data_IF_630150592874
#
_entry.id   IF_630150592874
#
_cell.length_a   1.000
_cell.length_b   1.000
_cell.length_c   1.000
_cell.angle_alpha   90.00
_cell.angle_beta   90.00
_cell.angle_gamma   90.00
#
_symmetry.space_group_name_H-M   'P 1'
#
loop_
_entity.id
_entity.type
_entity.pdbx_description
1 polymer ?
#
# COMPACT_ATOMS: atom_id res chain seq x y z
N UNK A 1 15.86 34.52 28.06
CA UNK A 1 15.30 33.92 29.00
C UNK A 1 14.06 33.57 28.18
N UNK A 2 13.65 32.56 28.02
CA UNK A 2 12.63 32.36 27.60
C UNK A 2 12.04 30.91 27.72
N UNK A 3 11.65 30.30 28.92
CA UNK A 3 10.72 29.25 29.21
C UNK A 3 9.81 29.01 28.71
N UNK A 4 9.90 28.53 27.41
CA UNK A 4 8.56 27.55 26.26
C UNK A 4 8.19 26.91 27.12
N UNK A 5 6.99 26.98 27.54
CA UNK A 5 6.24 26.26 29.01
C UNK A 5 6.07 24.74 28.26
N UNK A 6 6.87 23.69 29.19
CA UNK A 6 6.79 22.72 28.98
C UNK A 6 5.48 21.96 29.05
N UNK A 7 4.38 22.45 29.87
CA UNK A 7 3.12 21.73 29.25
C UNK A 7 2.76 21.73 28.25
N UNK A 8 2.81 23.06 27.27
CA UNK A 8 2.30 23.58 26.12
C UNK A 8 3.01 21.82 25.04
N UNK A 9 4.34 21.88 25.41
CA UNK A 9 5.00 20.70 24.64
C UNK A 9 4.35 19.20 24.72
N UNK A 10 3.95 19.03 25.93
CA UNK A 10 3.48 17.73 25.94
C UNK A 10 2.04 17.57 25.70
N UNK A 11 1.43 18.62 25.65
CA UNK A 11 -0.17 18.74 25.29
C UNK A 11 -0.21 18.47 23.31
N UNK A 12 1.21 19.28 22.87
CA UNK A 12 1.15 19.50 21.61
C UNK A 12 1.29 17.92 21.41
N UNK A 13 2.39 17.28 22.08
CA UNK A 13 3.03 15.67 21.75
C UNK A 13 1.52 14.36 22.03
N UNK A 14 0.64 14.85 22.92
CA UNK A 14 -0.40 14.07 23.51
C UNK A 14 -1.43 14.07 21.84
N UNK A 15 -1.74 15.44 21.57
CA UNK A 15 -2.66 15.21 20.26
C UNK A 15 -1.68 14.94 19.36
N UNK A 16 -1.02 15.28 18.62
CA UNK A 16 -0.16 14.37 17.70
C UNK A 16 -0.19 13.10 17.65
N UNK A 17 -0.18 12.30 18.81
CA UNK A 17 -0.30 10.85 18.74
C UNK A 17 -1.62 10.36 18.88
N UNK A 18 -2.44 11.01 19.62
CA UNK A 18 -4.14 10.84 19.35
C UNK A 18 -4.34 11.18 18.30
N UNK A 19 -4.15 11.83 17.15
CA UNK A 19 -3.80 11.60 15.48
C UNK A 19 -3.92 11.02 14.88
N UNK A 20 -2.43 10.48 15.49
CA UNK A 20 -1.90 9.33 14.40
C UNK A 20 -2.51 8.17 14.69
N UNK A 21 -2.93 8.29 15.76
CA UNK A 21 -3.73 6.85 16.58
C UNK A 21 -5.43 6.80 15.51
N UNK A 22 -5.64 7.54 15.63
CA UNK A 22 -7.00 7.86 14.91
C UNK A 22 -6.90 7.90 12.92
N UNK A 23 -5.53 7.94 12.82
CA UNK A 23 -5.06 7.87 11.08
C UNK A 23 -4.88 6.63 11.01
N UNK A 24 -4.33 6.00 11.72
CA UNK A 24 -3.92 4.39 11.27
C UNK A 24 -5.33 3.69 11.75
N UNK A 25 -6.06 3.79 12.84
CA UNK A 25 -7.65 3.20 13.07
C UNK A 25 -8.17 3.20 11.21
N UNK A 26 -8.35 4.45 10.91
CA UNK A 26 -8.64 4.98 9.37
C UNK A 26 -8.08 4.09 8.61
N UNK A 27 -6.83 4.23 8.82
CA UNK A 27 -6.36 2.85 7.18
C UNK A 27 -6.62 1.95 7.35
N UNK A 28 -6.44 1.33 8.59
CA UNK A 28 -6.56 -0.35 8.86
C UNK A 28 -8.32 -0.77 9.03
N UNK A 29 -9.32 0.26 9.21
CA UNK A 29 -10.67 0.29 8.63
C UNK A 29 -11.11 0.94 6.78
N UNK A 30 -10.21 1.34 6.33
CA UNK A 30 -10.54 1.51 4.79
C UNK A 30 -9.59 0.48 4.11
N UNK A 31 -8.39 -0.14 4.48
CA UNK A 31 -7.62 -1.72 3.92
C UNK A 31 -9.05 -2.25 4.25
N UNK A 32 -9.80 -2.57 5.47
CA UNK A 32 -10.69 -4.32 5.58
C UNK A 32 -11.52 -3.69 5.03
N UNK A 33 -11.81 -2.28 4.47
CA UNK A 33 -13.30 -2.19 3.47
C UNK A 33 -12.80 -2.65 2.31
N UNK A 34 -11.56 -2.35 1.52
CA UNK A 34 -10.95 -2.35 0.35
C UNK A 34 -11.20 -3.94 0.24
N UNK A 35 -10.67 -4.90 1.14
CA UNK A 35 -10.67 -6.30 0.26
C UNK A 35 -12.26 -6.95 0.64
N UNK A 36 -13.41 -6.47 1.59
CA UNK A 36 -14.72 -7.18 1.90
C UNK A 36 -15.39 -6.17 0.86
N UNK A 37 -15.18 -5.06 0.12
CA UNK A 37 -16.37 -4.49 0.08
C UNK A 37 -16.25 -3.53 -1.18
N UNK A 38 -14.94 -3.71 -2.05
CA UNK A 38 -14.51 -3.42 -2.92
C UNK A 38 -14.19 -4.64 -4.36
N UNK A 39 -14.82 -4.39 -4.82
CA UNK A 39 -14.61 -5.66 -6.06
C UNK A 39 -13.69 -6.11 -6.22
N UNK A 40 -13.15 -7.64 -5.84
CA UNK A 40 -11.90 -7.91 -6.00
C UNK A 40 -11.55 -8.40 -7.87
N UNK A 41 -12.17 -7.13 -8.49
CA UNK A 41 -12.03 -7.27 -10.03
C UNK A 41 -11.83 -6.12 -10.73
N UNK A 42 -11.81 -4.98 -10.01
CA UNK A 42 -11.90 -3.51 -10.74
C UNK A 42 -10.78 -3.25 -11.81
N UNK A 43 -11.34 -2.26 -13.18
CA UNK A 43 -10.41 -2.19 -14.29
C UNK A 43 -8.86 -2.39 -13.90
N UNK A 44 -8.60 -1.71 -12.89
CA UNK A 44 -7.06 -1.72 -12.88
C UNK A 44 -6.59 -3.05 -12.55
N UNK A 45 -7.16 -3.56 -11.53
CA UNK A 45 -6.88 -4.94 -10.71
C UNK A 45 -6.71 -6.07 -11.86
N UNK A 46 -7.44 -6.09 -12.81
CA UNK A 46 -7.50 -7.24 -14.03
C UNK A 46 -6.28 -6.97 -14.58
N UNK A 47 -5.99 -5.76 -15.24
CA UNK A 47 -4.72 -4.91 -15.70
C UNK A 47 -3.71 -5.63 -15.63
N UNK A 48 -3.33 -4.97 -14.31
CA UNK A 48 -2.18 -5.49 -13.57
C UNK A 48 -1.57 -7.00 -13.74
N UNK A 49 -3.15 -7.86 -13.61
CA UNK A 49 -2.85 -9.22 -13.22
C UNK A 49 -2.42 -10.14 -14.61
N UNK A 50 -3.05 -8.91 -15.89
CA UNK A 50 -3.01 -9.61 -17.07
C UNK A 50 -1.61 -8.90 -17.62
N UNK A 51 -1.27 -8.06 -17.21
CA UNK A 51 0.09 -7.53 -17.61
C UNK A 51 1.32 -8.21 -16.72
N UNK A 52 0.68 -9.09 -15.85
CA UNK A 52 2.06 -9.69 -15.06
C UNK A 52 1.75 -11.25 -15.49
N UNK A 53 0.97 -11.75 -15.94
CA UNK A 53 0.65 -12.97 -16.71
C UNK A 53 1.68 -12.72 -18.26
N UNK A 54 1.24 -11.84 -18.77
CA UNK A 54 2.05 -11.85 -20.12
C UNK A 54 3.63 -11.55 -19.43
N UNK A 55 4.01 -11.01 -18.80
CA UNK A 55 5.81 -10.91 -18.82
C UNK A 55 5.90 -12.40 -18.27
N UNK A 56 4.89 -13.42 -17.26
CA UNK A 56 5.41 -14.41 -16.99
C UNK A 56 6.21 -15.57 -17.85
N UNK A 57 5.06 -15.44 -19.20
CA UNK A 57 5.23 -15.99 -20.37
C UNK A 57 5.91 -15.45 -21.45
N UNK A 58 6.89 -14.59 -21.08
CA UNK A 58 7.86 -14.13 -22.06
C UNK A 58 7.98 -12.70 -22.76
N UNK A 59 6.49 -11.96 -22.45
CA UNK A 59 6.06 -10.90 -23.44
C UNK A 59 6.92 -9.87 -22.57
N UNK A 60 7.30 -8.87 -23.19
CA UNK A 60 8.03 -7.82 -23.01
C UNK A 60 7.33 -6.36 -23.11
N UNK A 61 7.08 -5.20 -21.63
CA UNK A 61 6.13 -4.23 -21.80
C UNK A 61 6.62 -3.52 -22.93
N UNK A 62 5.55 -2.88 -23.60
CA UNK A 62 5.54 -1.56 -24.61
C UNK A 62 6.27 -1.85 -25.79
N UNK A 63 6.77 -3.31 -26.09
CA UNK A 63 6.88 -3.98 -27.29
C UNK A 63 6.11 -5.35 -27.61
N UNK A 64 5.79 -6.02 -26.79
CA UNK A 64 5.08 -7.31 -27.50
C UNK A 64 3.14 -6.90 -26.83
N UNK A 65 3.31 -5.63 -25.76
CA UNK A 65 1.47 -5.13 -25.17
C UNK A 65 2.02 -3.98 -24.71
N UNK A 66 1.00 -3.38 -25.00
CA UNK A 66 0.85 -1.76 -23.97
C UNK A 66 0.33 -1.99 -22.67
N UNK A 67 0.42 -1.29 -21.52
CA UNK A 67 0.10 -0.84 -20.67
C UNK A 67 0.59 0.41 -20.04
N UNK A 68 -0.40 0.89 -19.50
CA UNK A 68 -0.20 2.66 -18.65
C UNK A 68 0.50 2.93 -18.00
N UNK A 69 0.64 2.01 -16.89
CA UNK A 69 1.25 1.76 -15.71
C UNK A 69 2.83 1.65 -15.53
N UNK A 70 3.59 2.03 -14.39
CA UNK A 70 4.87 0.94 -14.28
C UNK A 70 4.88 -0.39 -14.24
N UNK A 71 6.09 -0.89 -14.87
CA UNK A 71 6.03 -2.22 -15.05
C UNK A 71 6.44 -2.52 -13.83
N UNK A 72 7.40 -2.11 -12.97
CA UNK A 72 8.25 -2.52 -11.78
C UNK A 72 6.87 -3.60 -10.61
N UNK A 73 6.06 -3.72 -10.79
CA UNK A 73 5.36 -4.76 -9.76
C UNK A 73 4.77 -5.99 -10.68
N UNK A 74 4.56 -5.64 -12.02
CA UNK A 74 4.42 -6.68 -12.92
C UNK A 74 5.56 -7.70 -12.68
N UNK A 75 7.05 -7.60 -13.11
CA UNK A 75 8.06 -8.22 -13.25
C UNK A 75 8.77 -8.69 -12.06
N UNK A 76 8.54 -8.04 -10.46
CA UNK A 76 7.94 -8.87 -8.95
C UNK A 76 6.96 -9.83 -9.08
N UNK A 77 5.77 -9.74 -9.64
CA UNK A 77 4.69 -11.00 -8.95
C UNK A 77 4.58 -11.52 -10.10
N UNK A 78 5.40 -11.34 -11.61
CA UNK A 78 5.40 -12.71 -12.26
C UNK A 78 6.10 -13.86 -11.97
N UNK A 79 7.22 -14.04 -11.49
CA UNK A 79 8.39 -15.39 -11.14
C UNK A 79 6.82 -16.15 -10.16
N UNK A 80 6.02 -15.29 -8.74
CA UNK A 80 5.35 -15.99 -8.42
C UNK A 80 3.92 -16.52 -9.11
N UNK A 81 3.62 -15.48 -10.47
CA UNK A 81 2.68 -15.92 -10.90
C UNK A 81 2.92 -17.82 -11.92
N UNK A 82 3.91 -18.06 -12.43
CA UNK A 82 4.53 -19.24 -12.33
C UNK A 82 4.30 -19.76 -11.67
N UNK A 83 4.32 -19.92 -10.41
CA UNK A 83 4.15 -21.14 -9.24
C UNK A 83 2.65 -21.17 -8.73
N UNK A 84 2.13 -20.53 -8.81
CA UNK A 84 0.29 -20.36 -8.68
C UNK A 84 -0.59 -20.71 -10.02
N UNK A 85 -1.09 -21.59 -10.37
CA UNK A 85 -1.89 -21.69 -11.45
C UNK A 85 -3.35 -20.98 -11.38
N UNK A 86 -3.76 -20.53 -10.37
CA UNK A 86 -4.72 -19.54 -10.14
C UNK A 86 -4.55 -17.61 -10.37
N UNK A 87 -4.61 -17.14 -11.27
CA UNK A 87 -4.52 -15.57 -11.47
C UNK A 87 -5.53 -15.05 -9.83
N UNK A 88 -6.44 -15.61 -9.68
CA UNK A 88 -7.27 -15.31 -8.58
C UNK A 88 -5.91 -15.07 -7.32
N UNK A 89 -5.74 -16.45 -7.13
CA UNK A 89 -4.49 -16.27 -5.99
C UNK A 89 -3.76 -15.12 -5.88
N UNK A 90 -3.33 -14.90 -6.99
CA UNK A 90 -2.09 -13.61 -7.33
C UNK A 90 -2.39 -12.04 -7.30
N UNK A 91 -4.01 -11.89 -6.88
CA UNK A 91 -4.88 -11.20 -6.95
C UNK A 91 -5.00 -10.95 -5.65
N UNK A 92 -5.42 -11.95 -4.81
CA UNK A 92 -5.80 -11.56 -3.28
C UNK A 92 -3.95 -11.66 -2.48
N UNK A 93 -3.12 -12.41 -3.16
CA UNK A 93 -1.77 -12.00 -2.95
C UNK A 93 -1.45 -10.69 -2.90
N UNK A 94 -1.79 -10.03 -4.26
CA UNK A 94 -1.09 -8.13 -4.39
C UNK A 94 -2.01 -7.62 -3.41
N UNK A 95 -2.97 -7.35 -3.20
CA UNK A 95 -4.31 -7.26 -2.37
C UNK A 95 -3.18 -7.40 -0.73
N UNK A 96 -3.15 -8.22 -0.22
CA UNK A 96 -2.24 -8.63 0.82
C UNK A 96 -1.15 -7.57 1.21
N UNK A 97 -0.16 -7.55 0.06
CA UNK A 97 0.29 -6.92 -0.24
C UNK A 97 0.34 -5.44 -0.18
N UNK A 98 -0.51 -5.25 -1.08
CA UNK A 98 -0.75 -3.58 -0.94
C UNK A 98 -1.20 -3.01 0.52
N UNK A 99 -2.04 -3.93 1.55
CA UNK A 99 -2.28 -3.29 2.96
C UNK A 99 -0.76 -3.64 3.42
N UNK A 100 -0.51 -4.25 3.82
CA UNK A 100 0.88 -4.04 4.08
C UNK A 100 1.64 -3.11 4.11
N UNK A 101 1.85 -2.82 2.36
CA UNK A 101 2.70 -1.39 2.21
C UNK A 101 1.90 -0.58 2.49
N UNK A 102 0.65 -0.36 2.61
CA UNK A 102 -0.15 1.31 2.95
C UNK A 102 -0.03 0.82 4.87
N UNK A 103 0.11 0.29 5.79
CA UNK A 103 0.18 -0.41 6.56
C UNK A 103 1.77 0.30 6.98
N UNK A 104 2.49 -0.32 6.49
CA UNK A 104 4.31 0.24 6.72
C UNK A 104 4.29 1.88 6.57
N UNK A 105 3.49 1.87 5.49
CA UNK A 105 3.45 3.71 5.02
C UNK A 105 2.93 4.51 6.03
N UNK A 106 1.97 4.22 6.90
CA UNK A 106 1.46 4.98 7.66
C UNK A 106 2.09 4.96 8.94
N UNK A 107 3.27 3.91 9.17
CA UNK A 107 3.77 3.88 10.46
C UNK A 107 5.03 4.77 9.91
N UNK A 108 5.44 4.61 9.13
CA UNK A 108 6.92 5.58 8.77
C UNK A 108 6.03 6.88 8.51
N UNK A 109 5.50 7.38 8.46
CA UNK A 109 4.61 8.85 8.36
C UNK A 109 4.48 9.29 10.05
N UNK A 110 3.98 7.81 10.70
CA UNK A 110 4.06 8.19 12.36
C UNK A 110 5.33 8.69 12.83
N UNK A 111 6.13 7.73 12.27
CA UNK A 111 7.94 8.18 12.71
C UNK A 111 8.39 9.59 12.25
N UNK A 112 7.99 9.80 11.12
CA UNK A 112 8.30 11.24 10.67
C UNK A 112 7.90 12.20 11.57
N UNK A 113 6.66 12.46 11.65
CA UNK A 113 5.71 13.39 12.22
C UNK A 113 6.20 13.09 14.21
N UNK A 114 6.36 12.11 14.59
CA UNK A 114 6.81 12.35 16.00
C UNK A 114 8.60 12.62 15.98
N UNK A 115 8.86 13.01 15.24
CA UNK A 115 10.48 12.79 14.89
C UNK A 115 10.86 14.43 14.93
N UNK A 116 9.72 15.35 14.17
CA UNK A 116 9.65 16.35 13.70
C UNK A 116 9.22 17.94 14.02
N UNK A 117 7.94 16.90 14.64
CA UNK A 117 6.78 17.82 14.91
C UNK A 117 6.21 17.91 16.17
N UNK A 118 6.92 16.64 17.03
CA UNK A 118 6.40 16.31 18.26
C UNK A 118 7.82 16.38 19.30
#
# INVERSE_FOLDING_TARGET
>A
MMQSNVKDSRFFQQAAKIIAFFVLLYAIGFSFWTVFYTETGNGDNVEHIHATWLIAYGKVPYRDFFEHHNPLLWYVFAPILKHFLNPITLLDLAHIIGILGGIATFFVVYKICTRFFA
#
